data_IF_205332229298
#
_entry.id   IF_205332229298
#
_cell.length_a   1.000
_cell.length_b   1.000
_cell.length_c   1.000
_cell.angle_alpha   90.00
_cell.angle_beta   90.00
_cell.angle_gamma   90.00
#
_symmetry.space_group_name_H-M   'P 1'
#
loop_
_entity.id
_entity.type
_entity.pdbx_description
1 polymer ?
#
# COMPACT_ATOMS: atom_id res chain seq x y z
N UNK A 1 -0.09 -15.55 11.27
CA UNK A 1 1.33 -15.33 11.06
C UNK A 1 1.47 -15.88 9.53
N UNK A 2 2.45 -15.23 8.65
CA UNK A 2 2.71 -16.45 7.38
C UNK A 2 3.90 -16.65 6.98
N UNK A 3 4.78 -15.74 7.26
CA UNK A 3 6.35 -16.24 7.42
C UNK A 3 6.88 -15.14 8.00
N UNK A 4 6.61 -13.91 7.88
CA UNK A 4 7.68 -12.70 8.99
C UNK A 4 7.77 -12.70 10.25
N UNK A 5 8.23 -12.74 11.15
CA UNK A 5 8.43 -12.40 12.37
C UNK A 5 8.66 -11.10 12.72
N UNK A 6 7.59 -10.14 13.71
CA UNK A 6 7.36 -8.90 13.91
C UNK A 6 8.85 -8.34 14.59
N UNK A 7 9.30 -9.50 15.38
CA UNK A 7 10.35 -9.01 16.05
C UNK A 7 11.86 -8.61 14.72
N UNK A 8 11.54 -9.30 13.76
CA UNK A 8 12.43 -8.51 13.13
C UNK A 8 12.63 -7.66 12.43
N UNK A 9 11.31 -6.71 12.70
CA UNK A 9 11.14 -5.47 12.09
C UNK A 9 11.29 -4.45 13.11
N UNK A 10 11.34 -3.05 12.42
CA UNK A 10 10.24 -1.99 13.47
C UNK A 10 9.76 -0.87 12.51
N UNK A 11 8.91 -0.39 13.17
CA UNK A 11 8.47 0.28 12.40
C UNK A 11 8.95 1.66 11.74
N UNK A 12 8.92 1.87 10.36
CA UNK A 12 9.44 3.37 9.75
C UNK A 12 8.73 4.12 9.68
N UNK A 13 9.73 5.08 11.09
CA UNK A 13 9.33 6.80 11.18
C UNK A 13 9.14 7.71 10.41
N UNK A 14 10.29 7.74 9.24
CA UNK A 14 10.51 8.54 8.07
C UNK A 14 10.81 7.80 7.02
N UNK A 15 10.99 8.36 5.86
CA UNK A 15 11.15 7.72 3.86
C UNK A 15 9.97 6.69 4.13
N UNK A 16 8.60 6.87 4.65
CA UNK A 16 7.71 6.50 3.83
C UNK A 16 6.89 6.02 4.67
N UNK A 17 5.83 5.00 4.19
CA UNK A 17 5.11 4.01 4.73
C UNK A 17 5.60 2.59 4.76
N UNK A 18 5.67 1.31 5.42
CA UNK A 18 5.94 0.26 5.90
C UNK A 18 6.90 -0.01 7.25
N UNK A 19 7.64 -1.17 6.82
CA UNK A 19 8.53 -1.98 7.88
C UNK A 19 10.13 -0.84 7.78
N UNK A 20 10.85 -0.69 8.90
CA UNK A 20 12.09 -0.69 9.08
C UNK A 20 12.88 -1.99 9.10
N UNK A 21 13.87 -2.19 8.39
CA UNK A 21 14.72 -3.56 9.18
C UNK A 21 15.33 -3.18 10.42
N UNK A 22 14.94 -4.36 11.25
CA UNK A 22 15.44 -4.08 12.93
C UNK A 22 16.56 -4.92 12.77
N UNK A 23 16.62 -6.55 12.37
CA UNK A 23 17.43 -6.91 12.43
C UNK A 23 18.24 -7.65 11.05
N UNK A 24 19.08 -8.54 10.87
CA UNK A 24 19.82 -9.37 9.94
C UNK A 24 18.48 -10.51 9.66
N UNK A 25 17.85 -10.89 10.36
CA UNK A 25 16.83 -11.92 9.49
C UNK A 25 15.82 -11.19 9.28
N UNK A 26 15.69 -10.26 9.09
CA UNK A 26 14.11 -8.99 8.48
C UNK A 26 14.97 -8.48 7.22
N UNK A 27 16.34 -8.48 7.05
CA UNK A 27 16.96 -7.76 5.39
C UNK A 27 17.31 -9.38 5.32
N UNK A 28 17.79 -10.54 5.86
CA UNK A 28 17.36 -12.01 4.69
C UNK A 28 16.12 -12.10 4.40
N UNK A 29 15.18 -12.20 5.13
CA UNK A 29 13.68 -12.09 4.52
C UNK A 29 13.56 -11.02 3.67
N UNK A 30 13.45 -10.05 3.07
CA UNK A 30 13.22 -8.73 2.08
C UNK A 30 14.19 -9.48 0.96
N UNK A 31 15.57 -9.77 1.34
CA UNK A 31 16.15 -10.44 0.14
C UNK A 31 15.46 -11.35 -0.16
N UNK A 32 14.94 -12.46 0.29
CA UNK A 32 14.80 -14.08 -0.50
C UNK A 32 13.63 -13.26 -0.58
N UNK A 33 12.32 -12.98 -0.34
CA UNK A 33 11.40 -12.53 -1.01
C UNK A 33 10.86 -11.62 -2.40
N UNK A 34 12.54 -10.75 -2.34
CA UNK A 34 12.80 -10.12 -3.67
C UNK A 34 13.79 -11.14 -4.44
N UNK A 35 14.38 -12.34 -4.27
CA UNK A 35 14.80 -12.96 -5.28
C UNK A 35 14.17 -13.85 -5.40
N UNK A 36 12.37 -14.72 -4.73
CA UNK A 36 11.75 -15.47 -4.90
C UNK A 36 11.25 -14.65 -6.13
N UNK A 37 10.60 -13.59 -5.86
CA UNK A 37 9.93 -12.62 -6.78
C UNK A 37 10.21 -12.85 -8.39
N UNK A 38 11.42 -12.55 -8.19
CA UNK A 38 12.52 -12.96 -9.43
C UNK A 38 12.91 -13.67 -10.28
N UNK A 39 13.11 -14.50 -9.59
CA UNK A 39 12.67 -16.80 -9.88
C UNK A 39 11.75 -16.87 -10.38
N UNK A 40 10.73 -16.26 -9.85
CA UNK A 40 8.91 -16.83 -10.16
C UNK A 40 8.56 -16.19 -11.46
N UNK A 41 9.01 -14.56 -11.44
CA UNK A 41 8.94 -13.89 -13.09
C UNK A 41 9.80 -14.93 -13.90
N UNK A 42 11.08 -15.46 -13.85
CA UNK A 42 12.23 -16.15 -14.70
C UNK A 42 10.99 -17.38 -14.96
N UNK A 43 10.88 -18.47 -14.02
CA UNK A 43 9.78 -19.26 -14.23
C UNK A 43 8.51 -19.40 -14.91
N UNK A 44 7.88 -18.14 -14.94
CA UNK A 44 6.44 -17.82 -15.73
C UNK A 44 6.83 -17.94 -17.30
N UNK A 45 7.52 -18.20 -17.51
CA UNK A 45 7.74 -18.49 -18.98
C UNK A 45 7.81 -17.04 -19.92
N UNK A 46 8.00 -16.50 -21.02
CA UNK A 46 7.76 -15.20 -22.27
C UNK A 46 6.60 -14.93 -21.86
N UNK A 47 5.38 -15.22 -21.30
CA UNK A 47 4.09 -14.53 -21.13
C UNK A 47 3.92 -13.48 -20.53
N UNK A 48 3.83 -12.51 -20.54
CA UNK A 48 2.93 -10.92 -20.31
C UNK A 48 2.28 -11.47 -19.25
N UNK A 49 1.16 -11.96 -19.84
CA UNK A 49 0.08 -12.18 -18.98
C UNK A 49 0.58 -13.13 -17.69
N UNK A 50 0.92 -14.05 -17.98
CA UNK A 50 1.27 -14.92 -16.89
C UNK A 50 2.96 -14.46 -15.85
N UNK A 51 3.12 -13.43 -16.72
CA UNK A 51 4.22 -12.80 -15.59
C UNK A 51 3.51 -11.82 -14.72
N UNK A 52 2.38 -11.16 -15.70
CA UNK A 52 1.86 -9.98 -14.75
C UNK A 52 0.71 -10.88 -13.82
N UNK A 53 0.48 -11.78 -13.82
CA UNK A 53 -0.54 -12.84 -12.42
C UNK A 53 0.23 -13.29 -11.71
N UNK A 54 1.51 -13.86 -11.86
CA UNK A 54 2.28 -13.71 -10.88
C UNK A 54 3.07 -13.01 -10.29
N UNK A 55 3.49 -11.58 -10.25
CA UNK A 55 3.62 -10.77 -9.97
C UNK A 55 2.43 -10.24 -8.95
N UNK A 56 1.31 -10.42 -9.34
CA UNK A 56 0.12 -10.03 -9.00
C UNK A 56 0.06 -10.53 -7.57
N UNK A 57 0.00 -11.90 -7.99
CA UNK A 57 -0.38 -13.25 -6.28
C UNK A 57 1.12 -12.77 -5.51
N UNK A 58 2.00 -12.79 -5.82
CA UNK A 58 3.06 -12.45 -5.69
C UNK A 58 3.12 -11.29 -4.36
N UNK A 59 2.54 -9.98 -5.20
CA UNK A 59 2.36 -8.92 -4.36
C UNK A 59 1.22 -8.82 -3.24
N UNK A 60 -0.31 -9.61 -3.66
CA UNK A 60 -0.92 -10.04 -2.85
C UNK A 60 -0.37 -10.20 -1.43
N UNK A 61 0.20 -11.42 -1.68
CA UNK A 61 0.40 -12.28 -0.51
C UNK A 61 2.14 -11.84 0.15
N UNK A 62 2.27 -10.87 0.01
CA UNK A 62 3.59 -10.09 0.39
C UNK A 62 2.92 -8.75 1.24
N UNK A 63 1.99 -8.45 0.42
CA UNK A 63 0.88 -7.06 1.15
C UNK A 63 0.23 -7.61 2.54
N UNK A 64 -0.15 -8.78 2.31
CA UNK A 64 -0.90 -9.92 3.76
C UNK A 64 0.24 -10.11 4.65
N UNK A 65 1.41 -10.33 4.46
CA UNK A 65 2.09 -11.05 5.68
C UNK A 65 2.96 -9.72 6.03
N UNK A 66 3.39 -8.69 5.27
CA UNK A 66 3.75 -7.12 5.79
C UNK A 66 2.70 -6.66 6.69
N UNK A 67 1.36 -6.80 6.24
CA UNK A 67 0.57 -6.14 7.19
C UNK A 67 0.17 -7.01 8.25
N UNK A 68 0.43 -8.48 8.14
CA UNK A 68 0.10 -9.10 9.51
C UNK A 68 1.41 -8.60 10.75
N UNK A 69 2.26 -8.82 10.28
CA UNK A 69 3.48 -7.57 11.10
C UNK A 69 3.17 -6.10 11.50
N UNK A 70 2.81 -5.38 10.62
CA UNK A 70 2.69 -3.92 11.16
C UNK A 70 1.24 -3.77 11.98
N UNK A 71 0.38 -5.04 12.28
CA UNK A 71 -0.52 -4.88 13.19
C UNK A 71 -0.02 -5.52 14.59
N UNK A 72 1.14 -6.39 14.28
CA UNK A 72 1.34 -7.15 15.55
C UNK A 72 2.31 -6.62 16.36
N UNK A 73 2.60 -5.32 15.62
CA UNK A 73 4.12 -4.06 15.95
C UNK A 73 3.80 -3.42 17.59
N UNK A 74 4.02 -3.83 18.60
CA UNK A 74 3.22 -2.74 19.09
C UNK A 74 4.04 -1.08 19.30
N UNK A 75 2.75 -0.28 19.62
CA UNK A 75 3.20 1.06 19.31
C UNK A 75 2.86 2.01 20.62
N UNK A 76 3.56 2.41 21.44
CA UNK A 76 2.85 3.12 22.66
C UNK A 76 2.48 4.49 21.74
N UNK A 77 1.61 4.73 23.06
CA UNK A 77 0.39 6.39 22.91
C UNK A 77 1.12 7.30 21.97
N UNK A 78 1.87 8.26 22.57
CA UNK A 78 2.74 9.17 21.77
C UNK A 78 2.99 8.64 20.20
N UNK A 79 3.50 7.36 20.28
CA UNK A 79 3.68 7.26 18.50
C UNK A 79 2.37 6.88 18.04
N UNK A 80 1.49 6.23 18.30
CA UNK A 80 0.09 6.32 18.21
C UNK A 80 -0.51 7.28 17.42
N UNK A 81 -0.19 8.47 18.37
CA UNK A 81 -0.66 9.85 18.05
C UNK A 81 -0.34 10.51 17.02
N UNK A 82 1.13 10.03 16.73
CA UNK A 82 2.44 11.03 16.16
C UNK A 82 1.97 10.51 14.65
N UNK A 83 1.58 9.25 14.67
CA UNK A 83 1.41 8.30 12.96
C UNK A 83 -0.03 8.67 12.36
N UNK A 84 -0.82 8.70 13.86
CA UNK A 84 -2.52 9.14 13.42
C UNK A 84 -2.59 10.43 12.54
N UNK A 85 -1.89 11.63 13.23
CA UNK A 85 -1.65 13.03 12.61
C UNK A 85 -0.92 12.76 11.19
N UNK A 86 0.51 12.22 11.52
CA UNK A 86 0.76 11.78 9.43
C UNK A 86 0.16 10.76 8.53
N UNK A 87 -0.53 9.94 9.08
CA UNK A 87 -1.16 9.69 8.30
C UNK A 87 -2.01 10.56 7.86
N UNK A 88 -2.80 11.10 8.76
CA UNK A 88 -4.05 12.06 7.70
C UNK A 88 -3.41 13.34 6.94
N UNK A 89 -2.43 13.74 7.33
CA UNK A 89 -1.57 14.79 6.58
C UNK A 89 -1.02 14.30 5.34
N UNK A 90 -1.06 13.00 5.88
CA UNK A 90 -0.66 12.10 4.04
C UNK A 90 -1.54 12.19 3.22
N UNK A 91 -2.59 11.52 4.06
CA UNK A 91 -3.89 11.37 3.02
C UNK A 91 -4.62 12.52 2.67
N UNK A 92 -4.43 13.66 3.09
CA UNK A 92 -4.67 14.82 2.41
C UNK A 92 -3.80 15.37 1.73
N UNK A 93 -2.17 15.02 1.60
CA UNK A 93 -1.82 15.83 0.64
C UNK A 93 -2.02 14.60 -0.84
N UNK A 94 -1.87 13.23 -0.80
CA UNK A 94 -2.55 12.44 -1.78
C UNK A 94 -4.10 12.45 -2.61
N UNK A 95 -5.23 13.15 -1.49
CA UNK A 95 -6.16 13.19 -2.12
C UNK A 95 -6.32 14.92 -2.94
N UNK A 96 -5.48 15.42 -2.51
CA UNK A 96 -5.61 16.53 -3.18
C UNK A 96 -4.59 16.48 -4.86
N UNK A 97 -3.26 15.86 -5.03
CA UNK A 97 -2.70 15.47 -5.83
C UNK A 97 -3.52 14.32 -6.58
N UNK A 98 -4.26 13.32 -6.12
CA UNK A 98 -5.21 12.40 -6.86
C UNK A 98 -6.71 13.65 -7.67
N UNK A 99 -6.54 14.42 -7.00
CA UNK A 99 -8.17 15.20 -7.49
C UNK A 99 -7.53 15.92 -8.89
N UNK A 100 -6.48 16.80 -8.60
CA UNK A 100 -5.80 17.23 -9.44
C UNK A 100 -5.44 16.81 -10.92
N UNK A 101 -4.86 15.27 -10.48
CA UNK A 101 -4.20 14.67 -11.41
C UNK A 101 -5.61 14.46 -11.96
N UNK A 102 -6.85 13.67 -11.87
CA UNK A 102 -8.06 13.42 -12.23
C UNK A 102 -8.19 14.14 -13.76
N UNK A 103 -8.61 15.67 -12.67
CA UNK A 103 -9.22 17.11 -13.49
C UNK A 103 -7.99 17.43 -14.64
N UNK A 104 -6.55 16.97 -14.60
CA UNK A 104 -5.65 17.07 -15.40
C UNK A 104 -6.10 15.81 -16.23
N UNK A 105 -5.99 14.38 -16.12
CA UNK A 105 -6.57 13.54 -16.89
C UNK A 105 -7.62 13.75 -18.20
N UNK A 106 -8.30 14.21 -17.49
CA UNK A 106 -9.66 14.52 -17.98
C UNK A 106 -9.65 15.57 -18.89
N UNK A 107 -9.19 16.73 -18.34
CA UNK A 107 -8.82 17.94 -19.67
C UNK A 107 -8.17 17.47 -20.74
N UNK A 108 -6.55 16.90 -20.35
CA UNK A 108 -5.80 16.18 -21.43
C UNK A 108 -6.83 15.42 -22.46
N UNK A 109 -7.59 14.40 -22.02
CA UNK A 109 -8.37 13.47 -22.85
C UNK A 109 -9.73 14.00 -23.50
N UNK A 110 -9.94 15.67 -22.78
CA UNK A 110 -11.11 15.94 -23.50
C UNK A 110 -10.40 17.25 -25.25
N UNK A 111 -9.64 17.75 -24.60
CA UNK A 111 -8.33 18.48 -25.47
C UNK A 111 -8.20 17.41 -26.78
N UNK A 112 -8.25 16.34 -26.45
CA UNK A 112 -7.68 15.69 -27.60
C UNK A 112 -8.44 14.82 -28.35
N UNK A 113 -9.96 15.26 -28.14
CA UNK A 113 -11.14 14.85 -28.68
C UNK A 113 -11.14 12.88 -28.15
N UNK A 114 -10.55 12.61 -26.78
CA UNK A 114 -10.92 11.19 -26.23
C UNK A 114 -11.90 11.47 -25.14
N UNK A 115 -12.67 10.68 -25.50
CA UNK A 115 -13.20 10.26 -23.94
C UNK A 115 -13.17 9.09 -22.97
N UNK A 116 -11.55 9.10 -22.57
CA UNK A 116 -11.17 8.39 -21.71
C UNK A 116 -11.06 8.93 -20.01
N UNK A 117 -11.35 8.06 -19.19
CA UNK A 117 -11.21 8.79 -17.62
C UNK A 117 -10.32 7.02 -17.17
N UNK A 118 -9.21 7.01 -16.08
CA UNK A 118 -8.77 6.43 -15.92
C UNK A 118 -9.21 6.12 -14.68
N UNK A 119 -9.56 4.81 -14.65
CA UNK A 119 -10.55 4.28 -13.87
C UNK A 119 -10.01 4.27 -12.91
N UNK A 120 -8.24 3.60 -12.68
CA UNK A 120 -7.45 3.58 -11.18
C UNK A 120 -7.25 4.60 -10.50
N UNK A 121 -7.45 5.34 -11.39
CA UNK A 121 -7.11 6.77 -10.67
C UNK A 121 -8.80 7.07 -9.70
N UNK A 122 -9.70 6.68 -10.68
CA UNK A 122 -11.46 7.68 -9.96
C UNK A 122 -11.80 6.44 -8.83
N UNK A 123 -11.31 5.45 -9.19
CA UNK A 123 -11.44 3.72 -8.08
C UNK A 123 -10.33 4.54 -6.82
N UNK A 124 -9.33 5.05 -7.10
CA UNK A 124 -8.44 5.06 -5.66
C UNK A 124 -8.67 6.01 -4.66
N UNK A 125 -9.62 6.98 -5.04
CA UNK A 125 -10.57 8.20 -4.57
C UNK A 125 -12.09 7.56 -4.14
N UNK A 126 -12.53 6.86 -4.76
CA UNK A 126 -13.73 6.42 -4.60
C UNK A 126 -13.74 5.28 -3.23
N UNK A 127 -12.55 4.36 -3.51
CA UNK A 127 -12.07 3.55 -2.47
C UNK A 127 -12.02 4.40 -0.63
N UNK A 128 -11.05 5.24 -1.03
CA UNK A 128 -10.92 6.06 0.27
C UNK A 128 -11.98 6.43 0.74
N UNK A 129 -12.82 7.39 0.09
CA UNK A 129 -13.81 7.82 0.70
C UNK A 129 -14.66 6.91 1.04
N UNK A 130 -15.18 5.51 0.61
CA UNK A 130 -15.58 4.38 1.19
C UNK A 130 -14.83 4.07 2.88
N UNK A 131 -14.15 3.18 2.68
CA UNK A 131 -12.75 3.52 3.80
C UNK A 131 -13.30 4.64 4.89
N UNK A 132 -12.82 5.90 4.99
CA UNK A 132 -13.32 6.53 5.40
C UNK A 132 -14.71 6.71 5.59
N UNK A 133 -15.26 6.78 5.37
CA UNK A 133 -17.20 7.21 5.89
C UNK A 133 -17.47 5.63 6.90
N UNK A 134 -17.29 4.37 6.43
CA UNK A 134 -17.21 3.07 6.68
C UNK A 134 -16.78 3.54 8.31
N UNK A 135 -15.14 3.73 8.59
CA UNK A 135 -14.69 3.99 9.57
C UNK A 135 -15.12 4.75 10.36
N UNK A 136 -15.66 5.85 10.04
CA UNK A 136 -15.81 6.77 10.75
C UNK A 136 -17.62 6.60 11.50
N UNK A 137 -18.69 5.68 10.23
CA UNK A 137 -19.94 5.47 10.89
C UNK A 137 -19.86 4.25 11.94
N UNK A 138 -18.44 3.38 12.10
CA UNK A 138 -17.96 1.97 13.31
C UNK A 138 -17.61 3.18 14.41
N UNK A 139 -16.68 4.11 14.34
CA UNK A 139 -16.24 4.49 15.27
C UNK A 139 -17.32 5.23 16.20
N UNK A 140 -18.25 6.03 15.44
CA UNK A 140 -19.37 7.23 15.88
C UNK A 140 -20.52 5.87 16.52
N UNK A 141 -20.65 4.80 16.20
CA UNK A 141 -21.40 4.02 17.36
C UNK A 141 -20.76 3.14 18.42
N UNK A 142 -19.67 3.12 18.06
CA UNK A 142 -18.23 2.37 19.24
C UNK A 142 -18.24 3.34 20.32
N UNK A 143 -18.00 4.97 20.32
CA UNK A 143 -18.36 5.93 21.38
C UNK A 143 -19.79 6.41 21.77
#
# INVERSE_FOLDING_TARGET
MIIAKPEWFTRRKYGGWGLGIKTWQGAVYIAAMMAALIALIQLAGESVETKLLVTGVWMVFLLVDVFDVMWKLKKDERERMHEAIAERNAAWGMMIVLTLGIFVDIMYNVMNDRFYVNPFLVGSLAVGVIIKSVTNYKLEREN
#
